data_IF_854220847885
#
_entry.id   IF_854220847885
#
_cell.length_a   1.000
_cell.length_b   1.000
_cell.length_c   1.000
_cell.angle_alpha   90.00
_cell.angle_beta   90.00
_cell.angle_gamma   90.00
#
_symmetry.space_group_name_H-M   'P 1'
#
loop_
_entity.id
_entity.type
_entity.pdbx_description
1 polymer ?
#
# COMPACT_ATOMS: atom_id res chain seq x y z
N UNK A 1 23.74 -22.44 12.43
CA UNK A 1 24.57 -21.56 12.61
C UNK A 1 23.85 -20.35 13.57
N UNK A 2 24.96 -19.42 14.04
CA UNK A 2 24.27 -18.53 15.00
C UNK A 2 23.50 -17.68 13.54
N UNK A 3 22.99 -17.37 13.88
CA UNK A 3 21.86 -16.21 12.65
C UNK A 3 23.17 -14.90 11.92
N UNK A 4 24.29 -14.69 13.23
CA UNK A 4 25.26 -13.66 13.37
C UNK A 4 26.54 -13.69 12.90
N UNK A 5 26.41 -14.59 11.32
CA UNK A 5 28.11 -14.34 10.87
C UNK A 5 27.63 -13.82 9.04
N UNK A 6 26.15 -13.00 9.04
CA UNK A 6 26.32 -12.29 7.73
C UNK A 6 26.29 -10.61 8.23
N UNK A 7 27.48 -10.71 7.13
CA UNK A 7 27.67 -8.85 7.70
C UNK A 7 26.49 -8.30 7.27
N UNK A 8 26.43 -7.16 8.20
CA UNK A 8 25.33 -5.79 7.51
C UNK A 8 25.83 -5.43 6.26
N UNK A 9 24.68 -5.51 5.47
CA UNK A 9 24.71 -4.83 4.21
C UNK A 9 25.66 -3.36 4.24
N UNK A 10 26.21 -2.88 3.57
CA UNK A 10 26.48 -1.31 3.62
C UNK A 10 25.79 -0.60 3.11
N UNK A 11 25.83 0.62 4.32
CA UNK A 11 24.42 1.93 4.10
C UNK A 11 22.93 1.48 5.29
N UNK A 12 23.72 0.29 5.82
CA UNK A 12 22.37 -0.27 6.98
C UNK A 12 23.04 -0.40 8.09
N UNK A 13 22.04 -0.46 9.22
CA UNK A 13 22.55 -0.45 10.76
C UNK A 13 21.62 -1.04 11.82
N UNK A 14 21.80 -1.90 12.60
CA UNK A 14 21.02 -2.40 13.41
C UNK A 14 20.86 -2.12 13.96
N UNK A 15 19.10 -2.17 14.35
CA UNK A 15 18.45 -1.19 15.45
C UNK A 15 18.69 -1.38 16.63
N UNK A 16 18.83 -0.64 17.53
CA UNK A 16 19.32 -0.86 19.02
C UNK A 16 18.00 -1.35 19.90
N UNK A 17 18.25 -2.72 20.42
CA UNK A 17 16.98 -3.67 20.80
C UNK A 17 16.38 -2.71 22.15
N UNK A 18 17.12 -1.76 22.48
CA UNK A 18 15.97 -1.14 23.64
C UNK A 18 14.94 -0.56 22.77
N UNK A 19 15.40 -0.08 21.15
CA UNK A 19 14.42 0.46 20.53
C UNK A 19 13.53 -0.28 19.26
N UNK A 20 13.35 -1.75 19.75
CA UNK A 20 12.33 -2.79 19.58
C UNK A 20 11.12 -3.20 20.13
N UNK A 21 10.52 -4.06 20.28
CA UNK A 21 9.61 -4.55 20.55
C UNK A 21 10.31 -6.62 20.68
N UNK A 22 11.12 -6.79 21.40
CA UNK A 22 11.66 -8.32 21.67
C UNK A 22 10.44 -9.41 21.95
N UNK A 23 9.33 -9.04 22.66
CA UNK A 23 8.51 -10.11 23.37
C UNK A 23 8.20 -11.11 22.17
N UNK A 24 7.82 -12.16 22.93
CA UNK A 24 7.27 -13.67 22.02
C UNK A 24 6.21 -12.98 21.00
N UNK A 25 6.23 -13.83 19.81
CA UNK A 25 5.50 -13.45 18.73
C UNK A 25 3.34 -13.88 19.36
N UNK A 26 3.57 -14.45 20.44
CA UNK A 26 2.10 -14.62 21.23
C UNK A 26 1.75 -13.62 21.82
N UNK A 27 2.73 -12.42 22.28
CA UNK A 27 2.46 -11.15 23.29
C UNK A 27 2.22 -10.24 22.05
N UNK A 28 3.31 -10.09 21.20
CA UNK A 28 2.65 -9.22 20.20
C UNK A 28 1.76 -9.50 18.93
N UNK A 29 1.09 -10.76 18.86
CA UNK A 29 -0.41 -10.96 18.78
C UNK A 29 -1.44 -10.34 19.34
N UNK A 30 -1.51 -11.10 20.76
CA UNK A 30 -2.15 -10.32 21.62
C UNK A 30 -2.47 -8.72 21.54
N UNK A 31 -1.45 -8.11 21.68
CA UNK A 31 -1.97 -6.72 21.40
C UNK A 31 -1.88 -6.19 19.92
N UNK A 32 -2.02 -6.78 19.11
CA UNK A 32 -2.44 -6.56 17.55
C UNK A 32 -4.25 -6.61 17.66
N UNK A 33 -4.54 -8.00 18.48
CA UNK A 33 -5.97 -8.70 18.20
C UNK A 33 -6.63 -7.49 19.38
N UNK A 34 -6.20 -6.40 20.38
CA UNK A 34 -6.27 -5.68 20.98
C UNK A 34 -5.75 -4.43 21.57
N UNK A 35 -5.43 -3.46 20.28
CA UNK A 35 -5.09 -2.25 20.33
C UNK A 35 -5.46 -1.45 20.89
N UNK A 36 -4.65 -0.52 21.90
CA UNK A 36 -4.93 0.80 22.21
C UNK A 36 -5.93 1.07 21.68
N UNK A 37 -7.11 2.19 22.10
CA UNK A 37 -7.99 3.50 21.67
C UNK A 37 -6.82 4.24 20.74
N UNK A 38 -7.69 4.79 19.33
CA UNK A 38 -6.97 6.08 19.05
C UNK A 38 -6.67 7.37 19.70
N UNK A 39 -5.73 8.12 20.13
CA UNK A 39 -5.37 9.20 20.52
C UNK A 39 -4.68 10.02 19.80
N UNK A 40 -4.11 9.68 18.98
CA UNK A 40 -3.26 10.58 18.28
C UNK A 40 -3.15 10.01 16.37
N UNK A 41 -2.37 10.47 15.83
CA UNK A 41 -2.07 10.14 14.32
C UNK A 41 -1.57 9.60 14.22
N UNK A 42 -0.40 9.10 15.02
CA UNK A 42 0.54 7.51 15.07
C UNK A 42 -0.42 6.16 14.70
N UNK A 43 -0.72 6.00 13.92
CA UNK A 43 -1.60 4.76 13.77
C UNK A 43 -1.29 4.18 12.59
N UNK A 44 -0.66 2.64 11.97
CA UNK A 44 -0.87 2.16 11.21
C UNK A 44 -2.14 1.13 11.18
N UNK A 45 -2.39 1.02 9.83
CA UNK A 45 -3.53 0.89 9.58
C UNK A 45 -3.87 -0.38 8.09
N UNK A 46 -3.69 -1.63 8.49
CA UNK A 46 -4.12 -2.36 7.55
C UNK A 46 -5.50 -3.08 7.32
N UNK A 47 -5.54 -3.69 6.88
CA UNK A 47 -6.77 -4.29 6.37
C UNK A 47 -7.07 -5.84 6.27
N UNK A 48 -7.63 -6.90 6.32
CA UNK A 48 -7.34 -8.15 6.12
C UNK A 48 -8.89 -9.08 6.58
N UNK A 49 -9.86 -9.32 5.08
CA UNK A 49 -11.21 -9.58 5.43
C UNK A 49 -11.12 -10.57 5.89
N UNK A 50 -10.08 -11.36 6.20
CA UNK A 50 -10.42 -12.79 7.10
C UNK A 50 -9.91 -12.97 8.26
N UNK A 51 -9.86 -11.34 9.27
CA UNK A 51 -9.03 -11.23 10.10
C UNK A 51 -7.13 -11.70 10.54
N UNK A 52 -7.05 -11.29 11.46
CA UNK A 52 -5.52 -11.23 11.49
C UNK A 52 -4.77 -12.41 11.85
N UNK A 53 -5.82 -13.34 12.29
CA UNK A 53 -5.58 -15.25 12.57
C UNK A 53 -5.23 -15.78 11.59
N UNK A 54 -5.85 -15.54 10.07
CA UNK A 54 -6.45 -16.11 9.26
C UNK A 54 -5.34 -15.49 8.06
N UNK A 55 -4.30 -14.53 8.20
CA UNK A 55 -3.35 -13.97 7.48
C UNK A 55 -2.63 -14.95 7.04
N UNK A 56 -2.37 -14.63 5.70
CA UNK A 56 -0.94 -15.77 4.79
C UNK A 56 0.33 -15.68 6.08
N UNK A 57 0.94 -16.82 6.34
CA UNK A 57 2.47 -16.60 7.39
C UNK A 57 3.19 -15.51 6.91
N UNK A 58 3.26 -15.29 5.97
CA UNK A 58 4.47 -13.64 5.23
C UNK A 58 4.06 -12.72 6.18
N UNK A 59 2.31 -12.34 5.15
CA UNK A 59 1.82 -11.45 5.91
C UNK A 59 1.64 -10.81 7.32
N UNK A 60 1.48 -11.78 8.14
CA UNK A 60 1.65 -11.95 9.39
C UNK A 60 2.64 -11.37 10.04
N UNK A 61 3.65 -12.33 9.57
CA UNK A 61 4.98 -11.96 9.73
C UNK A 61 5.66 -10.16 9.31
N UNK A 62 5.41 -9.89 8.30
CA UNK A 62 5.46 -8.23 7.82
C UNK A 62 4.45 -7.27 9.12
N UNK A 63 3.70 -7.80 9.49
CA UNK A 63 2.50 -7.03 10.21
C UNK A 63 3.40 -7.02 11.99
N UNK A 64 3.78 -7.97 12.13
CA UNK A 64 4.54 -8.16 13.42
C UNK A 64 5.90 -7.13 13.33
N UNK A 65 6.50 -7.28 11.90
CA UNK A 65 7.62 -6.43 12.28
C UNK A 65 7.56 -4.71 11.88
N UNK A 66 6.25 -4.68 11.48
CA UNK A 66 5.81 -2.99 12.06
C UNK A 66 5.73 -2.93 13.21
N UNK A 67 5.06 -4.15 13.81
CA UNK A 67 4.58 -3.52 15.38
C UNK A 67 5.97 -3.29 16.21
N UNK A 68 6.77 -4.57 15.85
CA UNK A 68 7.80 -4.37 16.90
C UNK A 68 9.01 -3.38 16.18
N UNK A 69 8.83 -2.48 15.05
CA UNK A 69 10.24 -1.50 15.22
C UNK A 69 9.27 -0.30 15.19
N UNK A 70 8.05 0.02 15.78
CA UNK A 70 7.64 1.47 15.61
C UNK A 70 6.48 1.33 16.97
N UNK A 71 6.39 0.47 17.33
CA UNK A 71 5.72 0.39 19.02
C UNK A 71 5.69 1.34 20.31
N UNK A 72 7.72 0.78 20.46
CA UNK A 72 8.30 1.75 20.78
C UNK A 72 8.11 3.09 20.81
N UNK A 73 8.02 3.73 19.66
CA UNK A 73 8.32 5.13 19.20
C UNK A 73 6.79 5.72 18.57
N UNK A 74 5.97 5.05 19.34
CA UNK A 74 4.33 5.44 20.18
C UNK A 74 3.65 4.95 18.88
N UNK A 75 3.66 4.38 17.91
CA UNK A 75 2.81 4.07 16.77
C UNK A 75 2.09 2.82 17.40
N UNK A 76 0.56 2.40 17.04
CA UNK A 76 -0.01 1.83 17.06
C UNK A 76 -0.64 0.83 15.94
N UNK A 77 -0.35 -0.29 16.08
CA UNK A 77 -0.86 -0.97 14.72
C UNK A 77 -2.19 -1.69 14.43
N UNK A 78 -3.55 -1.57 13.52
CA UNK A 78 -4.18 -2.02 13.87
C UNK A 78 -4.63 -2.76 12.35
N UNK A 79 -5.15 -4.03 12.69
CA UNK A 79 -5.58 -5.07 11.13
C UNK A 79 -7.04 -5.43 11.31
N UNK A 80 -7.66 -4.36 10.32
CA UNK A 80 -8.86 -4.13 10.16
C UNK A 80 -9.63 -5.34 9.38
N UNK A 81 -10.85 -5.50 9.78
CA UNK A 81 -11.54 -6.52 9.02
C UNK A 81 -13.54 -5.94 9.17
N UNK A 82 -13.94 -7.02 8.89
CA UNK A 82 -15.67 -7.04 8.42
C UNK A 82 -16.28 -7.68 9.34
N UNK A 83 -15.75 -8.49 10.27
CA UNK A 83 -16.45 -9.78 11.02
C UNK A 83 -16.69 -8.81 11.98
N UNK A 84 -18.16 -8.71 12.25
CA UNK A 84 -19.35 -8.06 13.56
C UNK A 84 -18.69 -8.26 14.65
N UNK A 85 -18.12 -9.69 15.11
CA UNK A 85 -17.57 -9.74 16.10
C UNK A 85 -16.56 -9.66 16.57
N UNK A 86 -15.88 -8.96 15.48
CA UNK A 86 -14.44 -8.59 15.60
C UNK A 86 -14.18 -7.39 16.52
N UNK A 87 -13.27 -6.59 17.40
CA UNK A 87 -12.83 -5.79 18.06
C UNK A 87 -12.28 -5.02 17.01
N UNK A 88 -11.76 -5.55 16.19
CA UNK A 88 -11.34 -4.92 14.54
C UNK A 88 -11.40 -4.40 13.55
N UNK A 89 -12.81 -4.49 13.66
CA UNK A 89 -13.82 -4.23 12.44
C UNK A 89 -14.47 -2.77 12.27
N UNK A 90 -14.10 -2.33 11.03
CA UNK A 90 -14.04 -1.53 10.40
C UNK A 90 -15.31 -0.47 10.96
N UNK A 91 -16.73 -1.14 11.21
CA UNK A 91 -17.82 -0.11 12.05
C UNK A 91 -17.32 -0.06 13.73
N UNK A 92 -16.16 -0.17 14.15
CA UNK A 92 -15.93 0.10 15.56
C UNK A 92 -14.86 1.55 15.40
N UNK A 93 -14.47 1.59 14.19
CA UNK A 93 -13.84 3.11 13.83
C UNK A 93 -14.27 3.72 12.60
N UNK A 94 -15.73 3.62 12.24
CA UNK A 94 -16.08 4.95 10.65
C UNK A 94 -17.32 4.17 10.98
N UNK A 95 -18.75 5.20 10.61
CA UNK A 95 -19.70 4.74 10.41
C UNK A 95 -20.04 4.45 9.34
N UNK A 96 -20.03 2.82 9.11
CA UNK A 96 -20.25 2.29 7.92
C UNK A 96 -21.59 2.08 7.50
N UNK A 97 -22.65 2.91 8.08
CA UNK A 97 -24.09 3.03 7.26
C UNK A 97 -23.89 4.63 7.25
N UNK A 98 -23.24 5.24 7.07
CA UNK A 98 -23.32 6.57 6.29
C UNK A 98 -23.00 6.53 5.19
N UNK A 99 -23.80 7.04 3.78
CA UNK A 99 -23.61 7.36 2.56
C UNK A 99 -22.81 8.12 1.92
N UNK A 100 -22.62 9.02 3.03
CA UNK A 100 -21.30 9.82 2.74
C UNK A 100 -20.07 9.34 3.23
N UNK A 101 -19.79 8.11 3.58
CA UNK A 101 -18.40 7.39 3.74
C UNK A 101 -18.33 6.31 2.89
N UNK A 102 -19.31 5.74 2.28
CA UNK A 102 -18.88 4.72 2.23
C UNK A 102 -20.34 4.12 1.15
N UNK A 103 -19.91 3.43 0.43
CA UNK A 103 -21.07 3.47 -1.01
C UNK A 103 -22.36 2.05 -0.54
N UNK A 104 -23.12 1.95 -1.40
CA UNK A 104 -24.55 0.88 -0.74
C UNK A 104 -23.92 -0.41 -0.84
N UNK A 105 -23.32 -0.42 -1.81
CA UNK A 105 -22.49 -2.39 -2.18
C UNK A 105 -21.25 -2.62 -0.72
N UNK A 106 -21.11 -1.37 -0.37
CA UNK A 106 -20.14 -1.92 1.09
C UNK A 106 -21.33 -1.68 2.28
N UNK A 107 -22.28 -0.75 2.29
CA UNK A 107 -23.12 -0.68 3.78
C UNK A 107 -23.89 -2.64 3.70
N UNK A 108 -24.16 -2.57 2.44
CA UNK A 108 -25.06 -4.03 2.59
C UNK A 108 -24.12 -5.43 1.94
N UNK A 109 -22.85 -5.18 2.16
CA UNK A 109 -21.99 -6.25 1.92
C UNK A 109 -22.30 -6.95 0.80
N UNK A 110 -22.31 -5.79 -0.56
CA UNK A 110 -22.53 -7.08 -1.73
C UNK A 110 -21.55 -6.75 -2.64
N UNK A 111 -20.16 -5.80 -2.56
CA UNK A 111 -19.45 -5.97 -3.33
C UNK A 111 -18.40 -7.20 -3.63
N UNK A 112 -18.77 -7.16 -5.23
CA UNK A 112 -18.67 -8.60 -6.22
C UNK A 112 -17.10 -8.64 -6.78
N UNK A 113 -17.09 -9.32 -7.91
CA UNK A 113 -15.81 -9.15 -8.48
C UNK A 113 -14.73 -9.78 -8.07
N UNK A 114 -13.53 -10.43 -8.72
CA UNK A 114 -12.60 -11.60 -8.34
C UNK A 114 -11.74 -10.83 -7.11
N UNK A 115 -11.97 -9.70 -7.00
CA UNK A 115 -10.91 -8.58 -6.04
C UNK A 115 -11.81 -7.66 -5.17
N UNK A 116 -13.27 -8.53 -4.75
CA UNK A 116 -13.80 -8.03 -3.56
C UNK A 116 -13.30 -7.30 -2.84
N UNK A 117 -12.53 -8.37 -1.87
CA UNK A 117 -11.78 -8.24 -0.39
C UNK A 117 -10.49 -6.93 -1.09
N UNK A 118 -9.89 -6.87 -2.19
CA UNK A 118 -9.37 -5.76 -2.58
C UNK A 118 -9.59 -4.52 -2.55
N UNK A 119 -11.22 -4.73 -3.16
CA UNK A 119 -11.79 -3.09 -3.29
C UNK A 119 -12.55 -2.61 -1.67
N UNK A 120 -12.33 -3.59 -0.92
CA UNK A 120 -13.31 -3.68 0.09
C UNK A 120 -12.39 -2.39 1.23
N UNK A 121 -10.89 -3.09 1.16
CA UNK A 121 -10.04 -2.32 1.78
C UNK A 121 -9.33 -1.12 0.91
N UNK A 122 -9.66 -0.89 -0.47
CA UNK A 122 -9.85 0.41 -0.92
C UNK A 122 -10.48 1.38 -0.21
N UNK A 123 -12.05 0.67 -0.06
CA UNK A 123 -12.81 1.92 0.07
C UNK A 123 -12.62 2.36 2.10
N UNK A 124 -11.91 1.40 2.61
CA UNK A 124 -11.45 1.72 3.85
C UNK A 124 -10.66 2.70 3.85
N UNK A 125 -9.12 2.99 2.92
CA UNK A 125 -8.17 3.68 3.48
C UNK A 125 -8.32 5.04 3.71
N UNK A 126 -8.71 6.07 3.10
CA UNK A 126 -9.12 7.25 3.19
C UNK A 126 -10.23 7.75 3.83
N UNK A 127 -11.07 7.01 4.31
CA UNK A 127 -11.90 7.04 5.81
C UNK A 127 -11.53 7.10 7.53
N UNK A 128 -10.37 6.23 7.43
CA UNK A 128 -9.18 5.95 8.03
C UNK A 128 -8.49 7.15 8.36
N UNK A 129 -7.85 7.24 7.32
CA UNK A 129 -6.44 8.52 7.14
C UNK A 129 -7.14 9.80 7.29
N UNK A 130 -8.68 10.15 6.79
CA UNK A 130 -8.96 11.34 6.89
C UNK A 130 -9.23 11.77 8.27
N UNK A 131 -10.58 10.70 9.11
CA UNK A 131 -10.62 10.71 10.39
C UNK A 131 -9.52 10.55 11.31
N UNK A 132 -8.38 9.59 11.39
CA UNK A 132 -7.74 9.54 12.24
C UNK A 132 -5.76 9.79 11.67
N UNK A 133 -6.05 10.09 10.62
CA UNK A 133 -4.55 10.45 10.09
C UNK A 133 -3.84 8.90 10.42
N UNK A 134 -2.40 9.22 10.06
CA UNK A 134 -1.72 8.14 9.92
C UNK A 134 -1.00 7.53 9.05
N UNK A 135 -1.00 6.18 8.75
CA UNK A 135 -0.01 5.11 7.57
C UNK A 135 -1.43 4.28 7.33
N UNK A 136 -2.02 4.33 5.98
CA UNK A 136 -2.24 3.23 5.64
C UNK A 136 -1.49 2.63 4.83
N UNK A 137 -1.07 0.92 5.33
CA UNK A 137 -0.30 0.43 4.37
C UNK A 137 -1.61 -1.14 3.94
N UNK A 138 -0.97 -1.43 2.70
CA UNK A 138 -1.56 -3.04 2.83
C UNK A 138 -0.39 -4.25 3.16
N UNK A 139 -0.93 -4.89 3.80
CA UNK A 139 -0.09 -5.90 4.52
C UNK A 139 1.04 -6.96 3.59
N UNK A 140 1.64 -6.55 2.28
CA UNK A 140 2.28 -7.51 1.61
C UNK A 140 3.12 -6.63 1.65
N UNK A 141 3.38 -5.26 1.78
CA UNK A 141 4.32 -4.34 2.14
C UNK A 141 5.35 -4.84 3.64
N UNK A 142 6.58 -4.68 2.57
CA UNK A 142 7.11 -4.81 4.22
C UNK A 142 8.42 -3.71 4.61
N UNK A 143 8.28 -2.93 5.39
CA UNK A 143 8.76 -1.81 5.60
C UNK A 143 10.68 -1.74 5.64
N UNK A 144 11.30 -0.97 5.28
CA UNK A 144 12.78 -1.02 5.35
C UNK A 144 12.84 -0.01 5.95
N UNK A 145 12.85 1.09 5.46
CA UNK A 145 12.96 2.39 5.55
C UNK A 145 12.66 2.99 7.66
N UNK A 146 13.83 4.16 7.92
CA UNK A 146 12.97 4.88 9.01
C UNK A 146 11.81 5.54 8.90
N UNK A 147 10.39 4.64 8.99
CA UNK A 147 9.17 5.47 9.24
C UNK A 147 8.83 6.65 9.78
N UNK A 148 9.57 6.40 11.08
CA UNK A 148 8.91 7.33 12.08
C UNK A 148 10.11 8.79 11.69
N UNK A 149 10.95 8.68 11.96
CA UNK A 149 12.23 9.55 11.23
C UNK A 149 11.67 10.36 10.23
N UNK A 150 11.11 9.32 8.76
CA UNK A 150 10.16 9.92 7.70
C UNK A 150 9.16 10.79 8.28
N UNK A 151 8.19 10.28 9.14
CA UNK A 151 7.01 10.74 9.52
C UNK A 151 7.32 12.12 10.22
N UNK A 152 8.35 12.32 11.22
CA UNK A 152 8.68 12.95 12.11
C UNK A 152 9.23 14.27 11.26
N UNK A 153 10.27 14.02 10.47
CA UNK A 153 10.51 14.97 9.33
C UNK A 153 9.37 15.76 8.38
N UNK A 154 8.42 14.66 8.16
CA UNK A 154 7.30 15.50 6.91
C UNK A 154 5.96 15.65 7.93
N UNK A 155 5.25 14.79 7.61
CA UNK A 155 3.81 14.83 7.91
C UNK A 155 3.62 15.17 9.70
N UNK A 156 4.58 14.35 10.37
CA UNK A 156 4.20 14.72 11.56
C UNK A 156 4.85 15.95 12.27
N UNK A 157 5.38 16.41 11.63
CA UNK A 157 6.14 18.28 11.77
C UNK A 157 5.24 19.17 11.41
N UNK A 158 5.07 20.35 11.91
CA UNK A 158 3.87 21.13 11.68
C UNK A 158 4.99 22.42 11.13
N UNK A 159 5.76 22.44 11.44
CA UNK A 159 6.86 23.24 10.05
C UNK A 159 7.31 22.49 8.80
N UNK A 160 7.08 21.35 8.63
CA UNK A 160 7.62 21.03 7.49
C UNK A 160 6.00 21.13 5.92
N UNK A 161 6.51 21.14 5.02
CA UNK A 161 5.67 21.64 3.99
C UNK A 161 4.25 20.35 3.63
N UNK A 162 4.95 19.44 3.94
CA UNK A 162 4.64 17.85 3.20
C UNK A 162 3.42 17.25 4.06
N UNK A 163 2.56 17.38 3.31
CA UNK A 163 0.91 17.22 4.07
C UNK A 163 0.59 15.82 3.87
N UNK A 164 1.44 14.95 2.52
CA UNK A 164 0.83 13.46 2.17
C UNK A 164 2.11 12.80 1.49
N UNK A 165 2.49 11.50 2.03
CA UNK A 165 3.81 10.52 1.86
C UNK A 165 3.06 9.26 1.47
N UNK A 166 3.90 9.20 0.36
CA UNK A 166 3.28 7.96 -0.74
C UNK A 166 4.64 7.45 -1.64
N UNK A 167 4.33 6.77 -2.50
CA UNK A 167 5.08 6.11 -3.63
C UNK A 167 4.83 6.85 -4.78
N UNK A 168 5.00 7.72 -5.64
CA UNK A 168 5.15 8.24 -7.07
C UNK A 168 5.92 7.63 -8.01
N UNK A 169 4.61 6.95 -8.43
CA UNK A 169 4.63 6.21 -10.38
C UNK A 169 4.52 7.70 -11.50
N UNK A 170 4.49 8.91 -10.89
CA UNK A 170 4.11 9.55 -12.19
C UNK A 170 5.21 9.79 -12.72
N UNK A 171 6.35 10.03 -12.04
CA UNK A 171 8.16 10.15 -12.08
C UNK A 171 7.99 12.05 -11.98
N UNK A 172 8.78 12.81 -12.01
CA UNK A 172 8.84 14.14 -12.00
C UNK A 172 7.57 15.14 -12.55
N UNK A 173 6.95 14.78 -14.16
CA UNK A 173 6.53 15.55 -14.69
C UNK A 173 4.84 15.10 -14.08
N UNK A 174 4.71 13.45 -13.90
CA UNK A 174 3.52 12.62 -14.28
C UNK A 174 2.80 12.66 -12.47
N UNK A 175 1.34 12.56 -12.35
CA UNK A 175 0.36 12.71 -11.84
C UNK A 175 0.25 11.26 -11.13
N UNK A 176 0.65 10.44 -10.22
CA UNK A 176 0.10 8.80 -9.66
C UNK A 176 0.96 8.86 -8.56
N UNK A 177 0.16 8.33 -7.76
CA UNK A 177 0.50 7.88 -6.03
C UNK A 177 -0.17 6.47 -6.05
N UNK A 178 1.27 5.63 -5.66
CA UNK A 178 0.66 4.31 -5.08
C UNK A 178 -0.22 3.76 -3.81
N UNK A 179 -1.61 3.36 -3.91
CA UNK A 179 -2.82 3.45 -3.22
C UNK A 179 -2.45 2.26 -2.12
N UNK A 180 -1.26 1.48 -2.19
CA UNK A 180 -0.74 0.43 -0.88
C UNK A 180 -0.28 0.85 -0.29
N UNK A 181 0.40 2.50 -0.13
CA UNK A 181 1.11 2.74 1.22
C UNK A 181 0.37 4.19 0.94
N UNK A 182 -0.29 5.19 1.53
CA UNK A 182 -0.85 6.22 2.05
C UNK A 182 -0.51 6.76 3.16
N UNK A 183 -0.18 8.09 3.74
CA UNK A 183 -0.44 8.66 5.21
C UNK A 183 -0.21 9.77 4.68
N UNK A 184 -0.83 10.53 6.02
CA UNK A 184 -1.49 11.92 5.87
C UNK A 184 -1.79 12.08 7.39
N UNK A 185 -2.09 13.37 8.18
CA UNK A 185 -2.88 13.83 9.10
C UNK A 185 -4.30 13.94 8.51
N UNK A 186 -4.87 14.10 9.40
CA UNK A 186 -6.15 14.18 9.46
C UNK A 186 -7.03 15.12 8.53
N UNK A 187 -8.20 14.98 8.25
CA UNK A 187 -8.83 15.86 7.35
C UNK A 187 -8.18 16.52 5.79
N UNK A 188 -6.79 15.39 5.78
CA UNK A 188 -5.82 15.68 4.36
C UNK A 188 -6.89 16.59 3.29
N UNK A 189 -7.07 17.60 2.73
CA UNK A 189 -7.80 18.17 1.43
C UNK A 189 -7.61 17.76 0.34
N UNK A 190 -6.63 16.32 0.01
CA UNK A 190 -6.44 15.96 -1.08
C UNK A 190 -7.47 14.72 -1.09
N UNK A 191 -7.37 13.85 -0.01
CA UNK A 191 -7.87 12.83 0.09
C UNK A 191 -8.92 12.56 0.21
N UNK A 192 -9.49 13.77 1.08
CA UNK A 192 -11.16 14.55 0.98
C UNK A 192 -12.02 14.33 -0.45
N UNK A 193 -11.19 15.03 -1.63
CA UNK A 193 -11.53 15.25 -2.70
C UNK A 193 -11.58 14.03 -3.06
N UNK A 194 -10.77 13.43 -3.12
CA UNK A 194 -10.24 11.54 -3.72
C UNK A 194 -11.34 11.05 -3.05
N UNK A 195 -11.91 10.74 -2.03
CA UNK A 195 -12.76 10.25 -1.44
C UNK A 195 -13.99 10.57 -1.95
N UNK A 196 -14.50 11.98 -1.90
CA UNK A 196 -15.76 12.17 -2.56
C UNK A 196 -16.05 11.93 -4.32
N UNK A 197 -15.04 11.94 -4.94
CA UNK A 197 -15.10 11.46 -6.34
C UNK A 197 -14.93 10.12 -6.59
N UNK A 198 -14.72 9.12 -5.26
CA UNK A 198 -14.62 7.35 -5.59
C UNK A 198 -16.20 7.23 -5.02
N UNK A 199 -16.64 7.91 -4.35
CA UNK A 199 -18.15 7.75 -3.77
C UNK A 199 -19.34 7.92 -5.22
N UNK A 200 -18.77 8.94 -5.60
CA UNK A 200 -19.53 9.06 -6.89
C UNK A 200 -19.56 8.41 -8.45
N UNK A 201 -18.59 7.58 -8.60
CA UNK A 201 -18.10 6.55 -9.39
C UNK A 201 -18.66 5.31 -9.32
N UNK A 202 -18.79 4.93 -7.22
CA UNK A 202 -19.52 3.71 -6.92
C UNK A 202 -21.11 4.46 -6.71
N UNK A 203 -21.50 5.55 -6.91
CA UNK A 203 -22.86 5.82 -6.87
C UNK A 203 -23.37 5.85 -7.95
N UNK A 204 -22.86 5.97 -9.31
CA UNK A 204 -23.20 5.68 -10.40
C UNK A 204 -24.23 5.08 -10.76
N UNK A 205 -25.17 5.28 -12.33
CA UNK A 205 -25.84 4.19 -12.42
C UNK A 205 -26.89 3.37 -11.42
N UNK A 206 -27.14 4.35 -10.70
CA UNK A 206 -28.10 3.67 -9.25
C UNK A 206 -26.99 2.91 -8.22
N UNK A 207 -26.20 2.69 -8.25
CA UNK A 207 -25.12 2.30 -7.38
C UNK A 207 -24.11 1.11 -7.94
N UNK A 208 -23.42 0.98 -8.17
CA UNK A 208 -22.37 0.09 -8.12
C UNK A 208 -21.99 -0.61 -7.23
N UNK A 209 -21.83 -2.42 -8.23
CA UNK A 209 -21.39 -3.58 -6.93
C UNK A 209 -20.29 -4.14 -7.20
N UNK A 210 -19.42 -3.33 -8.52
CA UNK A 210 -17.94 -3.75 -8.30
C UNK A 210 -17.40 -2.27 -9.09
N UNK A 211 -15.83 -2.52 -9.09
CA UNK A 211 -15.15 -1.55 -9.83
C UNK A 211 -15.45 -2.03 -11.53
N UNK A 212 -15.90 -2.61 -12.18
CA UNK A 212 -15.53 -2.83 -13.47
C UNK A 212 -16.56 -1.73 -14.28
N UNK A 213 -16.01 -1.04 -14.97
CA UNK A 213 -16.64 -0.66 -16.25
C UNK A 213 -16.23 1.37 -15.66
N UNK A 214 -16.05 1.68 -14.27
CA UNK A 214 -15.42 2.46 -13.86
C UNK A 214 -14.45 3.88 -14.59
N UNK A 215 -13.62 2.72 -15.74
CA UNK A 215 -12.70 3.40 -16.40
C UNK A 215 -13.33 4.07 -17.53
N UNK A 216 -14.84 4.25 -17.58
CA UNK A 216 -15.24 4.67 -18.73
C UNK A 216 -15.99 5.72 -18.29
N UNK A 217 -16.27 6.09 -16.71
CA UNK A 217 -17.25 6.86 -16.29
C UNK A 217 -16.52 8.12 -16.64
N UNK A 218 -17.95 9.29 -17.32
CA UNK A 218 -17.52 11.01 -17.90
C UNK A 218 -16.84 11.06 -16.56
N UNK A 219 -16.42 11.36 -15.43
CA UNK A 219 -16.42 11.63 -13.99
C UNK A 219 -14.69 11.74 -14.53
N UNK A 220 -13.70 10.18 -15.05
CA UNK A 220 -12.45 10.31 -15.37
C UNK A 220 -12.26 10.10 -16.64
N UNK A 221 -13.11 10.75 -17.46
CA UNK A 221 -12.74 11.85 -19.11
C UNK A 221 -11.27 11.64 -19.28
N UNK A 222 -10.72 12.64 -18.94
CA UNK A 222 -9.14 13.39 -18.66
C UNK A 222 -8.32 12.84 -18.48
N UNK A 223 -8.25 11.45 -17.69
CA UNK A 223 -7.33 10.72 -17.19
C UNK A 223 -6.78 10.03 -17.94
N UNK A 224 -5.87 9.63 -18.47
CA UNK A 224 -5.58 8.64 -19.78
C UNK A 224 -5.55 6.80 -18.65
N UNK A 225 -5.85 6.17 -19.48
CA UNK A 225 -6.26 4.61 -18.97
C UNK A 225 -4.84 4.52 -18.31
N UNK A 226 -4.41 3.81 -16.70
CA UNK A 226 -3.56 2.97 -16.60
C UNK A 226 -3.08 1.62 -17.28
N UNK A 227 -2.00 1.34 -17.47
CA UNK A 227 -1.11 0.24 -18.22
C UNK A 227 -0.36 1.12 -19.92
N UNK A 228 -0.03 0.69 -20.29
CA UNK A 228 1.43 0.13 -21.23
C UNK A 228 1.15 -1.02 -21.96
N UNK A 229 2.06 -1.50 -22.69
CA UNK A 229 2.17 -2.82 -23.34
C UNK A 229 1.66 -3.68 -22.54
N UNK A 230 0.96 -4.01 -21.74
CA UNK A 230 0.82 -5.03 -20.55
C UNK A 230 -0.37 -5.72 -21.38
N UNK A 231 -0.19 -7.44 -21.37
CA UNK A 231 -1.03 -8.41 -21.95
C UNK A 231 -1.04 -8.90 -20.69
N UNK A 232 -2.74 -9.95 -20.65
CA UNK A 232 -3.03 -10.95 -19.20
C UNK A 232 -2.68 -12.45 -20.54
N UNK A 233 -2.21 -13.39 -19.83
CA UNK A 233 -2.98 -14.70 -20.18
C UNK A 233 -3.41 -15.23 -19.51
N UNK A 234 -4.54 -15.78 -20.35
CA UNK A 234 -5.67 -16.38 -19.83
C UNK A 234 -5.73 -17.99 -20.36
N UNK A 235 -5.56 -18.58 -19.68
CA UNK A 235 -5.63 -20.05 -20.51
C UNK A 235 -4.88 -20.17 -21.67
N UNK A 236 -5.82 -20.45 -23.08
CA UNK A 236 -5.21 -20.55 -24.21
C UNK A 236 -5.50 -19.19 -25.37
N UNK A 237 -5.76 -18.41 -24.08
CA UNK A 237 -5.71 -16.76 -24.37
C UNK A 237 -4.97 -15.56 -24.42
N UNK A 238 -4.88 -14.51 -25.04
CA UNK A 238 -4.34 -13.38 -25.18
C UNK A 238 -4.89 -12.58 -24.79
N UNK A 239 -4.94 -11.45 -23.78
CA UNK A 239 -5.90 -10.38 -23.89
C UNK A 239 -4.90 -9.39 -24.16
N UNK A 240 -4.85 -8.50 -25.23
CA UNK A 240 -4.00 -7.60 -25.75
C UNK A 240 -4.36 -5.91 -25.15
N UNK A 241 -3.53 -5.26 -24.94
CA UNK A 241 -3.20 -3.65 -24.54
C UNK A 241 -4.18 -3.17 -23.48
N UNK A 242 -5.30 -2.98 -24.69
CA UNK A 242 -6.19 -1.90 -24.49
C UNK A 242 -7.44 -2.16 -23.82
N UNK A 243 -7.72 -3.96 -23.77
CA UNK A 243 -8.26 -4.63 -22.68
C UNK A 243 -7.75 -5.10 -21.55
N UNK A 244 -6.42 -4.80 -21.24
CA UNK A 244 -5.47 -4.79 -19.87
C UNK A 244 -5.67 -3.34 -19.73
N UNK A 245 -5.24 -2.59 -20.32
CA UNK A 245 -5.42 -0.95 -19.68
C UNK A 245 -7.06 -1.13 -18.95
N UNK A 246 -7.79 -1.30 -19.49
CA UNK A 246 -9.55 -1.03 -18.90
C UNK A 246 -9.81 -1.79 -17.80
N UNK A 247 -9.13 -3.03 -17.52
CA UNK A 247 -9.40 -3.93 -16.54
C UNK A 247 -8.02 -3.63 -15.57
N UNK A 248 -7.23 -2.96 -15.72
CA UNK A 248 -6.10 -2.47 -14.55
C UNK A 248 -6.63 -1.11 -14.12
N UNK A 249 -7.14 -0.10 -14.77
CA UNK A 249 -8.11 1.14 -14.73
C UNK A 249 -8.95 0.67 -13.36
N UNK A 250 -9.67 -0.09 -13.84
CA UNK A 250 -10.88 -0.47 -13.23
C UNK A 250 -10.42 -1.41 -11.91
N UNK A 251 -9.19 -2.05 -11.77
CA UNK A 251 -8.70 -2.85 -10.63
C UNK A 251 -8.28 -1.66 -9.54
N UNK A 252 -7.63 -0.88 -10.13
CA UNK A 252 -7.01 0.56 -9.31
C UNK A 252 -7.40 1.61 -9.70
N UNK A 253 -9.15 1.62 -9.50
CA UNK A 253 -9.69 2.52 -9.73
C UNK A 253 -9.34 3.60 -8.63
N UNK A 254 -8.96 3.52 -7.27
CA UNK A 254 -8.78 4.35 -6.13
C UNK A 254 -7.21 5.02 -6.85
N UNK A 255 -6.36 4.87 -7.68
CA UNK A 255 -5.34 5.41 -8.16
C UNK A 255 -5.71 6.57 -9.39
N UNK A 256 -6.49 5.73 -10.28
CA UNK A 256 -7.02 7.14 -11.70
C UNK A 256 -7.61 8.14 -10.46
N UNK A 257 -8.97 7.80 -9.04
CA UNK A 257 -9.03 8.91 -8.63
C UNK A 257 -7.96 9.83 -7.93
N UNK A 258 -6.87 9.45 -7.17
CA UNK A 258 -6.04 9.76 -7.23
C UNK A 258 -5.35 11.02 -7.86
N UNK A 259 -4.71 10.08 -9.58
CA UNK A 259 -4.29 10.82 -11.15
C UNK A 259 -5.70 12.19 -11.16
N UNK A 260 -6.73 11.83 -11.14
CA UNK A 260 -7.92 13.11 -11.65
C UNK A 260 -7.68 14.02 -10.53
N UNK A 261 -7.49 13.63 -8.60
CA UNK A 261 -7.54 15.16 -8.69
C UNK A 261 -6.36 15.53 -8.45
N UNK A 262 -5.61 15.30 -8.22
CA UNK A 262 -3.92 15.73 -8.80
C UNK A 262 -3.86 16.22 -10.11
N UNK A 263 -4.73 16.57 -11.07
CA UNK A 263 -4.33 16.59 -12.12
C UNK A 263 -5.65 17.86 -11.85
N UNK A 264 -6.46 17.89 -11.55
CA UNK A 264 -7.75 18.74 -11.89
C UNK A 264 -7.25 20.25 -11.01
N UNK A 265 -8.11 21.56 -11.54
CA UNK A 265 -7.92 22.65 -10.81
C UNK A 265 -9.53 23.22 -11.18
N UNK A 266 -10.05 23.21 -9.95
CA UNK A 266 -11.81 23.35 -9.66
C UNK A 266 -11.55 25.27 -9.34
N UNK A 267 -11.91 25.89 -9.91
CA UNK A 267 -12.07 27.54 -9.49
C UNK A 267 -13.20 27.47 -8.17
N UNK A 268 -14.65 26.45 -8.40
CA UNK A 268 -15.54 26.53 -7.39
C UNK A 268 -15.04 26.40 -6.41
N UNK A 269 -14.15 25.56 -5.89
CA UNK A 269 -13.63 25.52 -4.17
C UNK A 269 -11.82 25.93 -4.10
N UNK A 270 -11.66 26.33 -5.39
CA UNK A 270 -10.62 26.56 -5.22
C UNK A 270 -9.07 25.86 -4.99
N UNK A 271 -9.07 24.66 -5.24
CA UNK A 271 -8.49 24.04 -5.74
C UNK A 271 -7.47 24.12 -6.80
N UNK A 272 -6.33 23.83 -6.48
CA UNK A 272 -5.02 23.72 -7.49
C UNK A 272 -4.18 22.30 -6.98
N UNK A 273 -4.66 20.94 -7.73
CA UNK A 273 -4.34 20.07 -7.79
C UNK A 273 -2.50 19.67 -7.59
N UNK A 274 -2.21 20.40 -9.05
CA UNK A 274 -1.32 20.19 -9.61
C UNK A 274 0.03 21.22 -8.45
N UNK A 275 -0.52 22.02 -8.77
CA UNK A 275 0.00 23.24 -7.57
C UNK A 275 -0.06 22.54 -5.85
N UNK A 276 -0.65 22.03 -5.38
CA UNK A 276 -0.97 21.27 -4.06
C UNK A 276 0.10 19.91 -4.09
N UNK A 277 0.25 18.91 -5.05
CA UNK A 277 1.44 18.08 -5.30
C UNK A 277 2.72 18.46 -5.67
N UNK A 278 3.04 19.83 -6.16
CA UNK A 278 3.90 20.12 -6.33
C UNK A 278 4.53 20.70 -4.92
N UNK A 279 3.42 21.47 -4.28
CA UNK A 279 4.43 21.60 -3.03
C UNK A 279 3.98 20.39 -1.34
N UNK A 280 2.84 20.40 -1.42
CA UNK A 280 2.96 19.54 -0.47
C UNK A 280 2.79 18.23 -0.36
N UNK A 281 2.96 17.00 -1.58
CA UNK A 281 3.50 15.62 -1.76
C UNK A 281 4.96 15.29 -1.13
N UNK A 282 5.32 14.57 -0.74
CA UNK A 282 6.56 13.37 -0.31
C UNK A 282 6.24 12.12 -1.03
N UNK A 283 6.55 12.37 -3.05
CA UNK A 283 6.64 11.38 -3.01
C UNK A 283 7.93 10.33 -3.66
N UNK A 284 7.86 9.15 -2.70
CA UNK A 284 9.29 8.39 -3.17
C UNK A 284 9.04 7.82 -4.73
N UNK A 285 10.20 7.94 -5.37
CA UNK A 285 10.40 7.28 -6.49
C UNK A 285 9.53 5.73 -6.71
N UNK A 286 8.60 5.11 -6.63
CA UNK A 286 8.08 3.72 -6.65
C UNK A 286 8.78 2.54 -7.21
N UNK A 287 9.44 2.45 -8.11
CA UNK A 287 10.20 1.71 -8.50
C UNK A 287 11.40 1.53 -7.67
N UNK A 288 12.03 2.15 -7.54
CA UNK A 288 13.62 2.05 -6.58
C UNK A 288 13.03 2.06 -5.29
N UNK A 289 11.97 2.91 -4.87
CA UNK A 289 11.45 3.21 -3.44
C UNK A 289 11.08 1.75 -2.50
N UNK A 290 9.81 1.18 -3.67
CA UNK A 290 9.31 -0.28 -2.92
C UNK A 290 8.88 -1.77 -4.45
N UNK A 291 9.38 -1.61 -5.81
CA UNK A 291 9.42 -2.23 -6.59
C UNK A 291 10.71 -3.31 -7.01
N UNK A 292 11.71 -2.54 -6.39
CA UNK A 292 12.90 -2.47 -7.06
C UNK A 292 13.06 -4.51 -7.31
N UNK A 293 13.17 -5.30 -6.44
CA UNK A 293 12.88 -6.38 -7.11
C UNK A 293 12.34 -7.28 -8.49
N UNK A 294 11.07 -6.38 -8.84
CA UNK A 294 10.65 -6.50 -9.68
C UNK A 294 11.64 -5.92 -11.40
N UNK A 295 12.68 -4.96 -11.16
CA UNK A 295 12.91 -4.25 -11.38
C UNK A 295 14.32 -5.09 -12.15
N UNK A 296 15.10 -5.54 -10.96
CA UNK A 296 16.48 -6.76 -10.66
C UNK A 296 15.94 -7.89 -11.76
N UNK A 297 14.99 -8.24 -11.28
CA UNK A 297 14.01 -9.72 -11.85
C UNK A 297 13.54 -9.58 -13.13
N UNK A 298 13.24 -8.57 -13.84
CA UNK A 298 12.95 -8.26 -14.90
C UNK A 298 11.27 -8.70 -14.94
N UNK A 299 10.64 -8.12 -14.06
CA UNK A 299 8.91 -8.83 -14.11
C UNK A 299 9.10 -10.48 -13.51
N UNK A 300 10.20 -11.11 -14.00
CA UNK A 300 9.54 -12.76 -13.67
C UNK A 300 9.61 -12.71 -11.68
N UNK A 301 8.44 -13.34 -11.34
CA UNK A 301 8.42 -14.16 -10.26
C UNK A 301 8.72 -14.65 -10.11
N UNK A 302 8.67 -15.54 -11.06
CA UNK A 302 9.27 -17.64 -10.80
C UNK A 302 10.91 -17.58 -10.19
N UNK A 303 11.59 -16.30 -11.04
CA UNK A 303 13.62 -15.99 -10.96
C UNK A 303 12.73 -15.34 -9.72
N UNK A 304 12.27 -14.61 -9.65
CA UNK A 304 12.63 -13.88 -7.72
C UNK A 304 12.24 -15.09 -7.02
N UNK A 305 11.10 -16.26 -7.07
CA UNK A 305 11.05 -16.92 -5.82
C UNK A 305 12.17 -17.83 -5.93
N UNK A 306 12.71 -18.12 -6.91
CA UNK A 306 14.24 -19.28 -7.11
C UNK A 306 15.36 -18.79 -6.22
N UNK A 307 15.31 -17.24 -6.41
CA UNK A 307 16.67 -16.77 -6.00
C UNK A 307 16.65 -16.59 -4.57
N UNK A 308 15.20 -16.24 -4.40
CA UNK A 308 15.24 -15.51 -3.18
C UNK A 308 15.09 -17.07 -1.53
N UNK A 309 14.60 -18.00 -2.51
CA UNK A 309 14.39 -19.56 -2.18
C UNK A 309 15.62 -19.71 -1.44
N UNK A 310 16.96 -19.47 -1.83
CA UNK A 310 18.20 -19.88 -2.08
C UNK A 310 18.77 -20.08 -0.66
N UNK A 311 19.24 -21.31 -0.04
CA UNK A 311 19.68 -21.02 1.83
C UNK A 311 21.76 -20.04 1.13
N UNK A 312 21.70 -19.46 2.25
CA UNK A 312 23.42 -18.44 2.08
C UNK A 312 24.25 -20.29 2.19
N UNK A 313 25.60 -19.88 1.94
CA UNK A 313 26.70 -20.76 1.43
C UNK A 313 27.30 -21.31 2.80
N UNK A 314 27.56 -22.47 2.81
CA UNK A 314 28.05 -22.58 4.21
C UNK A 314 29.27 -22.39 4.44
N UNK A 315 29.61 -22.70 5.88
CA UNK A 315 31.12 -21.95 5.89
C UNK A 315 32.46 -23.00 5.42
N UNK A 316 33.06 -22.17 4.89
CA UNK A 316 34.13 -22.43 3.83
C UNK A 316 33.52 -23.16 2.35
N UNK A 317 32.08 -22.83 2.09
CA UNK A 317 32.20 -23.03 0.51
C UNK A 317 31.74 -22.06 -0.40
N UNK A 318 32.11 -21.63 -1.46
CA UNK A 318 32.26 -20.76 -2.29
C UNK A 318 31.10 -20.48 -2.56
N UNK A 319 30.34 -19.04 -2.74
CA UNK A 319 29.28 -18.75 -3.63
C UNK A 319 29.03 -18.98 -4.55
N UNK A 320 27.92 -19.82 -5.10
CA UNK A 320 27.30 -19.78 -6.68
C UNK A 320 27.06 -18.38 -7.13
N UNK A 321 27.03 -18.35 -8.66
CA UNK A 321 26.60 -17.35 -9.54
C UNK A 321 25.31 -16.86 -8.90
N UNK A 322 23.68 -18.38 -8.87
CA UNK A 322 22.57 -17.91 -8.11
C UNK A 322 22.65 -17.25 -6.89
N UNK A 323 23.04 -17.63 -5.53
CA UNK A 323 23.59 -17.13 -4.84
C UNK A 323 24.01 -15.77 -4.38
N UNK A 324 25.18 -15.18 -5.50
CA UNK A 324 25.75 -13.77 -6.10
C UNK A 324 24.47 -13.14 -5.84
N UNK A 325 23.81 -13.68 -7.47
CA UNK A 325 22.56 -12.47 -7.91
C UNK A 325 21.77 -12.55 -6.84
N UNK A 326 21.13 -13.62 -6.06
CA UNK A 326 20.31 -13.67 -4.95
C UNK A 326 20.88 -12.71 -3.92
N UNK A 327 22.15 -12.65 -3.36
CA UNK A 327 22.38 -11.51 -2.22
C UNK A 327 22.55 -10.01 -3.10
N UNK A 328 23.11 -9.73 -4.16
CA UNK A 328 23.18 -8.64 -5.23
C UNK A 328 21.66 -8.12 -4.88
N UNK A 329 20.70 -8.62 -5.50
CA UNK A 329 19.00 -8.34 -4.85
C UNK A 329 18.64 -7.61 -3.68
N UNK A 330 19.08 -8.72 -2.64
CA UNK A 330 17.89 -8.74 -1.41
C UNK A 330 18.74 -7.36 -1.02
N UNK A 331 20.18 -7.29 -1.01
CA UNK A 331 21.44 -5.95 -0.46
C UNK A 331 20.61 -4.55 -1.26
N UNK A 332 20.73 -4.74 -2.81
CA UNK A 332 20.13 -3.74 -3.66
C UNK A 332 18.69 -2.92 -2.93
N UNK A 333 17.95 -3.69 -2.80
CA UNK A 333 16.38 -3.62 -2.01
C UNK A 333 16.53 -3.18 -0.71
N UNK A 334 17.42 -3.79 0.25
CA UNK A 334 17.46 -3.13 1.50
C UNK A 334 18.63 -2.08 1.77
N UNK A 335 19.27 -1.63 0.60
CA UNK A 335 19.96 -0.29 0.90
C UNK A 335 19.32 0.51 0.08
N UNK A 336 18.74 0.27 -0.81
CA UNK A 336 17.94 1.88 -1.98
C UNK A 336 16.38 1.84 -1.50
N UNK A 337 15.77 1.06 -1.58
CA UNK A 337 14.43 1.14 -1.52
C UNK A 337 13.79 0.93 0.50
N UNK A 338 12.35 2.14 0.21
CA UNK A 338 11.85 2.30 1.59
C UNK A 338 11.07 1.27 2.06
N UNK A 339 10.99 0.87 1.30
CA UNK A 339 9.69 -0.82 1.11
C UNK A 339 9.62 -1.78 0.69
N UNK A 340 9.76 -2.45 0.33
CA UNK A 340 9.41 -3.95 -0.30
C UNK A 340 8.12 -4.36 -0.55
N UNK A 341 7.54 -4.20 -2.00
CA UNK A 341 6.10 -4.48 -2.11
C UNK A 341 5.90 -6.00 -2.89
N UNK A 342 5.29 -7.11 -2.64
CA UNK A 342 5.15 -8.58 -3.37
C UNK A 342 3.79 -8.26 -3.73
N UNK A 343 3.43 -8.14 -4.67
CA UNK A 343 2.43 -8.39 -5.69
C UNK A 343 1.62 -9.26 -5.48
N UNK A 344 0.07 -9.56 -5.24
CA UNK A 344 -0.40 -10.76 -5.10
C UNK A 344 -1.94 -10.19 -5.65
N UNK A 345 -1.87 -9.31 -6.89
CA UNK A 345 -3.21 -8.63 -7.35
C UNK A 345 -3.35 -9.23 -8.91
N UNK A 346 -3.94 -8.03 -9.38
CA UNK A 346 -4.28 -9.12 -11.33
C UNK A 346 -2.36 -8.90 -11.91
N UNK A 347 -2.44 -10.08 -12.23
CA UNK A 347 -1.12 -10.44 -12.67
C UNK A 347 -1.24 -9.69 -14.23
N UNK A 348 -0.26 -8.88 -14.83
CA UNK A 348 0.00 -8.69 -16.17
C UNK A 348 1.56 -8.96 -16.89
N UNK A 349 1.50 -9.68 -17.74
CA UNK A 349 2.93 -9.63 -18.35
C UNK A 349 3.28 -8.35 -18.71
N UNK A 350 4.45 -7.91 -19.32
CA UNK A 350 4.87 -6.80 -19.90
C UNK A 350 6.31 -7.09 -20.77
N UNK A 351 5.83 -6.38 -22.08
CA UNK A 351 7.34 -6.59 -22.96
C UNK A 351 7.92 -5.39 -22.12
N UNK A 352 9.36 -5.91 -22.23
CA UNK A 352 10.31 -5.02 -21.95
C UNK A 352 11.30 -4.33 -23.63
#
# INVERSE_FOLDING_TARGET
MNPSSYPVPAGLHTIPDDLLDLRPDEEVDQDLLSPKPVTDEKNIWFFWHARYKNMHPYTRRNVRSWHRRLTKRGWVVRVLDRDPSSPLNVANFLDISNPGIFPGAFVDGTIGGDYAPQHTSDLVRWPLLLKYGGVYADVGLMQIGDLNRLWDETIGNPESRFEVLSYNSGGVDGRGLMNYFLASNRNNPLFARCHRLLLELWAADGGQMSTEGMHSSPLLKEVPLMGGSFTIQEDDKVLGPDVVSRLLTDYIIQGQVLTMVMGLIDDEDGWDGPQYVADHVYGIEFMEGSQLINELTQWDGQKAFDLMSLALPKPGEPESSEQKEAREIVEGCLQRSFGFKLAHGMSIQGYA
#
